data_IF_826241543025
#
_entry.id   IF_826241543025
#
_cell.length_a   1.000
_cell.length_b   1.000
_cell.length_c   1.000
_cell.angle_alpha   90.00
_cell.angle_beta   90.00
_cell.angle_gamma   90.00
#
_symmetry.space_group_name_H-M   'P 1'
#
loop_
_entity.id
_entity.type
_entity.pdbx_description
1 polymer ?
#
# COMPACT_ATOMS: atom_id res chain seq x y z
N UNK A 1 22.41 10.47 24.42
CA UNK A 1 22.79 11.13 23.52
C UNK A 1 21.34 11.13 22.61
N UNK A 2 20.76 12.63 21.62
CA UNK A 2 19.25 11.97 20.87
C UNK A 2 20.28 10.85 19.89
N UNK A 3 19.62 9.79 19.61
CA UNK A 3 19.87 8.93 18.51
C UNK A 3 19.91 9.49 17.35
N UNK A 4 20.95 10.30 16.40
CA UNK A 4 20.57 10.61 15.02
C UNK A 4 19.64 9.18 14.27
N UNK A 5 18.69 9.85 14.41
CA UNK A 5 17.60 8.99 12.86
C UNK A 5 18.40 8.90 11.89
N UNK A 6 19.67 7.79 11.45
CA UNK A 6 20.05 8.16 9.81
C UNK A 6 19.42 7.83 9.02
N UNK A 7 19.30 8.80 8.17
CA UNK A 7 18.37 8.77 6.81
C UNK A 7 18.79 7.21 5.81
N UNK A 8 18.13 6.66 5.57
CA UNK A 8 18.27 5.79 4.97
C UNK A 8 18.39 6.24 3.12
N UNK A 9 19.57 6.51 2.99
CA UNK A 9 19.47 6.60 1.11
C UNK A 9 19.10 5.64 0.12
N UNK A 10 19.16 4.80 0.41
CA UNK A 10 18.80 3.37 -0.21
C UNK A 10 17.15 3.36 0.16
N UNK A 11 16.38 3.81 0.79
CA UNK A 11 15.37 3.89 1.06
C UNK A 11 14.56 4.50 0.06
N UNK A 12 14.84 5.68 -0.13
CA UNK A 12 14.61 6.61 -1.05
C UNK A 12 14.99 6.86 -2.38
N UNK A 13 16.24 5.98 -2.56
CA UNK A 13 16.39 5.49 -4.14
C UNK A 13 15.41 3.93 -4.38
N UNK A 14 15.33 3.33 -3.73
CA UNK A 14 14.11 2.64 -3.90
C UNK A 14 12.45 2.73 -4.32
N UNK A 15 12.01 3.97 -3.59
CA UNK A 15 11.19 4.56 -3.85
C UNK A 15 11.14 5.52 -5.40
N UNK A 16 12.20 5.68 -5.69
CA UNK A 16 12.37 6.78 -7.06
C UNK A 16 12.51 5.53 -7.64
N UNK A 17 12.90 4.42 -7.87
CA UNK A 17 12.97 3.58 -8.38
C UNK A 17 11.70 2.83 -9.08
N UNK A 18 10.66 2.35 -8.09
CA UNK A 18 9.68 1.93 -8.37
C UNK A 18 7.97 3.12 -8.56
N UNK A 19 8.91 4.22 -8.31
CA UNK A 19 8.00 5.59 -9.18
C UNK A 19 8.31 5.72 -10.33
N UNK A 20 9.36 5.23 -10.83
CA UNK A 20 10.03 5.86 -12.52
C UNK A 20 9.52 4.70 -12.56
N UNK A 21 9.50 3.02 -12.29
CA UNK A 21 9.03 1.63 -12.42
C UNK A 21 7.31 1.80 -13.26
N UNK A 22 6.54 2.42 -12.28
CA UNK A 22 5.37 3.14 -12.08
C UNK A 22 5.06 3.53 -13.54
N UNK A 23 5.51 4.65 -13.73
CA UNK A 23 5.43 5.94 -15.20
C UNK A 23 6.12 5.32 -16.13
N UNK A 24 7.04 4.17 -16.49
CA UNK A 24 7.44 3.50 -17.45
C UNK A 24 6.80 2.13 -18.20
N UNK A 25 5.97 1.23 -16.88
CA UNK A 25 4.91 0.48 -17.15
C UNK A 25 3.97 1.36 -17.83
N UNK A 26 3.14 1.78 -16.88
CA UNK A 26 1.82 3.13 -17.85
C UNK A 26 2.36 3.46 -18.62
N UNK A 27 3.37 4.08 -19.29
CA UNK A 27 3.69 4.37 -20.67
C UNK A 27 3.45 3.41 -21.51
N UNK A 28 4.23 2.32 -21.16
CA UNK A 28 4.68 0.94 -21.91
C UNK A 28 3.44 0.71 -22.48
N UNK A 29 2.54 0.33 -21.41
CA UNK A 29 1.11 -0.21 -21.35
C UNK A 29 -0.26 0.59 -22.68
N UNK A 30 0.20 1.86 -22.95
CA UNK A 30 -0.29 2.52 -24.19
C UNK A 30 -0.32 1.98 -25.35
N UNK A 31 1.09 1.29 -25.45
CA UNK A 31 1.12 1.01 -26.71
C UNK A 31 0.39 -0.44 -27.26
N UNK A 32 -0.05 -0.21 -28.48
CA UNK A 32 -0.41 -1.91 -29.17
C UNK A 32 -0.15 -2.64 -29.14
N UNK A 33 1.37 -2.64 -29.60
CA UNK A 33 2.66 -4.13 -29.59
C UNK A 33 3.62 -3.75 -28.53
N UNK A 34 3.78 -4.78 -27.96
CA UNK A 34 5.03 -4.33 -26.74
C UNK A 34 5.34 -5.96 -26.24
N UNK A 35 6.74 -6.27 -25.67
CA UNK A 35 6.85 -7.20 -24.84
C UNK A 35 5.95 -8.29 -23.90
N UNK A 36 5.47 -8.82 -23.79
CA UNK A 36 4.74 -9.42 -22.73
C UNK A 36 5.14 -9.49 -21.27
N UNK A 37 6.46 -9.28 -21.47
CA UNK A 37 7.46 -8.46 -19.47
C UNK A 37 7.01 -7.24 -19.09
N UNK A 38 6.70 -6.59 -20.24
CA UNK A 38 6.72 -4.71 -19.41
C UNK A 38 4.90 -4.37 -19.54
N UNK A 39 4.54 -5.48 -19.72
CA UNK A 39 2.78 -5.34 -19.32
C UNK A 39 2.06 -6.33 -18.55
N UNK A 40 0.92 -6.02 -17.77
CA UNK A 40 -0.05 -6.92 -17.04
C UNK A 40 0.13 -8.19 -18.49
N UNK A 41 -0.02 -9.39 -18.14
CA UNK A 41 -0.48 -10.56 -18.58
C UNK A 41 -1.26 -11.38 -17.86
N UNK A 42 -2.27 -11.60 -18.11
CA UNK A 42 -3.49 -12.39 -17.72
C UNK A 42 -3.21 -13.78 -17.15
N UNK A 43 -2.16 -14.39 -17.71
CA UNK A 43 -1.59 -15.93 -16.95
C UNK A 43 -0.20 -16.21 -16.54
N UNK A 44 0.18 -14.76 -15.80
CA UNK A 44 1.74 -15.24 -15.79
C UNK A 44 2.19 -13.43 -15.43
N UNK A 45 3.17 -13.59 -14.33
CA UNK A 45 3.84 -12.64 -13.71
C UNK A 45 4.64 -11.84 -13.95
N UNK A 46 4.47 -10.36 -14.50
CA UNK A 46 5.29 -9.53 -15.52
C UNK A 46 5.77 -8.85 -14.59
N UNK A 47 7.22 -8.27 -15.29
CA UNK A 47 7.68 -6.60 -14.74
C UNK A 47 6.29 -5.91 -13.85
N UNK A 48 5.44 -5.27 -14.69
CA UNK A 48 4.51 -4.70 -14.14
C UNK A 48 3.99 -4.91 -13.33
N UNK A 49 3.78 -6.25 -12.98
CA UNK A 49 3.03 -6.75 -11.65
C UNK A 49 3.96 -6.75 -10.30
N UNK A 50 4.76 -7.10 -10.29
CA UNK A 50 6.06 -6.48 -9.41
C UNK A 50 5.80 -4.99 -8.59
N UNK A 51 5.59 -3.87 -9.23
CA UNK A 51 5.76 -2.66 -9.22
C UNK A 51 4.96 -1.94 -8.17
N UNK A 52 3.72 -2.00 -8.01
CA UNK A 52 2.62 -1.76 -7.43
C UNK A 52 3.08 -2.32 -5.56
N UNK A 53 3.27 -3.75 -5.46
CA UNK A 53 3.47 -4.60 -4.27
C UNK A 53 5.09 -3.83 -3.89
N UNK A 54 5.68 -4.11 -4.50
CA UNK A 54 7.24 -3.18 -4.41
C UNK A 54 7.19 -1.69 -3.37
N UNK A 55 6.68 -0.87 -4.41
CA UNK A 55 6.27 0.33 -3.87
C UNK A 55 5.36 0.46 -2.62
N UNK A 56 4.14 -0.50 -2.08
CA UNK A 56 3.08 -0.57 -1.25
C UNK A 56 4.60 -0.91 0.18
N UNK A 57 5.44 -1.89 -0.09
CA UNK A 57 6.31 -2.69 1.07
C UNK A 57 7.08 -1.21 1.76
N UNK A 58 7.31 -0.74 0.32
CA UNK A 58 8.59 0.35 0.80
C UNK A 58 8.13 1.40 1.29
N UNK A 59 6.73 1.87 1.75
CA UNK A 59 5.54 2.86 1.80
C UNK A 59 5.27 2.66 3.28
N UNK A 60 5.74 0.68 3.82
CA UNK A 60 4.88 0.48 4.84
C UNK A 60 6.71 1.15 5.92
N UNK A 61 7.72 0.31 4.96
CA UNK A 61 8.69 0.68 5.99
C UNK A 61 9.07 2.18 5.97
N UNK A 62 8.69 3.36 5.48
CA UNK A 62 8.53 4.25 6.02
C UNK A 62 7.46 4.74 6.89
N UNK A 63 6.28 4.19 6.79
CA UNK A 63 5.45 4.53 7.69
C UNK A 63 5.74 3.88 9.31
N UNK A 64 6.39 3.00 9.13
CA UNK A 64 6.74 2.59 10.88
C UNK A 64 8.11 3.69 11.26
N UNK A 65 9.09 3.62 10.59
CA UNK A 65 10.07 4.50 11.06
C UNK A 65 9.40 5.85 11.57
N UNK A 66 8.44 6.53 10.45
CA UNK A 66 8.10 8.08 10.61
C UNK A 66 7.01 7.77 12.39
N UNK A 67 6.39 6.50 12.18
CA UNK A 67 5.15 6.30 13.35
C UNK A 67 5.90 6.85 14.95
N UNK A 68 7.13 5.85 14.55
CA UNK A 68 8.11 5.70 16.00
C UNK A 68 8.27 6.68 16.71
N UNK A 69 9.07 7.41 15.41
CA UNK A 69 9.53 8.77 15.46
C UNK A 69 8.12 10.19 15.95
N UNK A 70 7.50 10.32 15.63
CA UNK A 70 6.37 10.92 15.77
C UNK A 70 5.69 10.69 16.99
N UNK A 71 5.48 9.24 17.26
CA UNK A 71 5.35 8.59 19.16
C UNK A 71 5.96 9.36 19.93
N UNK A 72 7.79 9.10 19.62
CA UNK A 72 8.61 9.86 20.19
C UNK A 72 8.37 11.10 20.78
N UNK A 73 8.02 12.08 19.74
CA UNK A 73 8.21 13.32 19.94
C UNK A 73 6.50 13.65 20.63
N UNK A 74 5.58 13.07 20.28
CA UNK A 74 3.81 13.28 20.65
C UNK A 74 3.43 12.63 21.19
N UNK A 75 3.41 11.45 21.52
CA UNK A 75 2.96 10.16 22.07
C UNK A 75 2.44 9.71 21.26
N UNK A 76 1.78 8.37 21.46
CA UNK A 76 0.73 7.56 20.79
C UNK A 76 -0.63 8.45 19.66
N UNK A 77 -1.21 9.15 21.11
CA UNK A 77 -2.30 10.16 20.07
C UNK A 77 -1.66 10.94 18.83
N UNK A 78 -0.79 11.68 19.14
CA UNK A 78 -0.24 12.38 18.37
C UNK A 78 0.35 11.97 16.89
N UNK A 79 0.98 11.04 17.08
CA UNK A 79 1.49 10.22 15.91
C UNK A 79 0.11 9.22 15.02
N UNK A 80 -0.91 8.54 15.96
CA UNK A 80 -1.82 8.67 15.23
C UNK A 80 -2.41 9.65 14.38
N UNK A 81 -2.67 10.61 15.23
CA UNK A 81 -3.37 11.80 14.44
C UNK A 81 -2.27 12.32 13.04
N UNK A 82 -1.60 12.50 13.35
CA UNK A 82 -0.16 12.51 12.09
C UNK A 82 -0.19 11.77 11.00
N UNK A 83 -0.94 10.52 11.48
CA UNK A 83 -0.67 9.31 9.93
C UNK A 83 -2.17 9.82 9.72
N UNK A 84 -3.11 9.94 10.57
CA UNK A 84 -4.83 9.77 9.94
C UNK A 84 -4.41 10.98 8.91
N UNK A 85 -3.63 12.26 9.36
CA UNK A 85 -3.75 13.14 8.56
C UNK A 85 -2.94 13.01 7.30
N UNK A 86 -1.87 12.32 7.56
CA UNK A 86 -1.04 11.84 5.94
C UNK A 86 -2.20 11.40 4.99
N UNK A 87 -2.81 9.94 5.45
CA UNK A 87 -3.68 9.03 4.67
C UNK A 87 -4.54 9.48 4.15
N UNK A 88 -5.40 10.80 5.24
CA UNK A 88 -6.55 11.20 4.66
C UNK A 88 -6.22 12.11 4.02
N UNK A 89 -5.01 12.76 3.17
CA UNK A 89 -4.51 13.40 2.23
C UNK A 89 -4.74 12.35 0.87
N UNK A 90 -4.21 11.45 0.95
CA UNK A 90 -4.16 10.55 -0.04
C UNK A 90 -5.19 9.66 -0.72
N UNK A 91 -6.44 10.00 0.72
CA UNK A 91 -7.58 9.31 -0.07
C UNK A 91 -8.29 10.59 -0.26
N UNK A 92 -8.20 11.84 0.08
CA UNK A 92 -8.80 13.16 -0.35
C UNK A 92 -8.17 13.41 -2.11
N UNK A 93 -6.74 12.79 -2.25
CA UNK A 93 -6.27 12.78 -3.55
C UNK A 93 -6.96 11.95 -4.82
N UNK A 94 -7.03 10.47 -3.99
CA UNK A 94 -7.65 9.75 -4.51
C UNK A 94 -9.03 9.73 -5.36
N UNK A 95 -9.69 10.25 -4.62
CA UNK A 95 -11.30 10.84 -4.24
C UNK A 95 -11.27 11.54 -5.38
N UNK A 96 -10.56 13.08 -5.73
CA UNK A 96 -10.51 14.00 -6.77
C UNK A 96 -10.02 13.95 -8.30
N UNK A 97 -9.03 12.62 -7.77
CA UNK A 97 -8.70 12.25 -9.37
C UNK A 97 -9.89 10.86 -9.11
N UNK A 98 -10.67 10.22 -8.77
CA UNK A 98 -11.54 9.07 -8.94
C UNK A 98 -12.96 9.73 -9.38
N UNK A 99 -12.64 11.16 -10.00
CA UNK A 99 -14.23 11.76 -10.21
C UNK A 99 -14.88 11.90 -9.29
N UNK A 100 -14.91 11.15 -7.88
CA UNK A 100 -15.63 11.32 -6.95
C UNK A 100 -16.53 10.14 -7.12
N UNK A 101 -16.58 9.33 -8.04
CA UNK A 101 -17.47 8.24 -8.59
C UNK A 101 -17.18 7.17 -7.36
N UNK A 102 -17.89 6.34 -6.84
CA UNK A 102 -17.39 5.40 -5.43
C UNK A 102 -17.95 4.13 -6.07
N UNK A 103 -18.52 4.30 -7.65
CA UNK A 103 -18.58 2.43 -7.79
C UNK A 103 -16.90 1.64 -8.68
N UNK A 104 -16.30 2.95 -9.55
CA UNK A 104 -14.99 2.04 -9.65
C UNK A 104 -14.05 3.20 -9.76
N UNK A 105 -14.35 4.45 -9.95
CA UNK A 105 -13.32 5.60 -10.07
C UNK A 105 -11.99 5.87 -8.97
N UNK A 106 -12.70 5.56 -7.65
CA UNK A 106 -12.56 6.19 -6.51
C UNK A 106 -11.31 5.01 -6.20
N UNK A 107 -11.60 3.50 -6.24
CA UNK A 107 -11.03 2.63 -5.58
C UNK A 107 -9.75 2.62 -7.17
N UNK A 108 -8.62 3.28 -6.86
CA UNK A 108 -7.57 3.58 -7.07
C UNK A 108 -6.46 3.59 -6.15
N UNK A 109 -5.26 3.27 -6.77
CA UNK A 109 -3.91 3.02 -6.39
C UNK A 109 -3.75 3.90 -4.59
N UNK A 110 -3.98 5.26 -5.18
CA UNK A 110 -3.98 6.47 -3.42
C UNK A 110 -4.48 6.08 -3.08
N UNK A 111 -6.46 5.77 -3.00
CA UNK A 111 -7.35 5.55 -2.30
C UNK A 111 -7.18 4.25 -1.55
N UNK A 112 -6.50 3.30 -2.08
CA UNK A 112 -6.02 1.94 -1.82
C UNK A 112 -5.18 2.07 -0.51
N UNK A 113 -3.62 2.84 -0.96
CA UNK A 113 -2.65 2.88 -0.10
C UNK A 113 -3.14 3.87 1.13
N UNK A 114 -4.15 4.63 0.84
CA UNK A 114 -4.73 5.62 1.82
C UNK A 114 -5.37 4.91 3.16
N UNK A 115 -6.26 3.92 2.75
CA UNK A 115 -7.17 3.39 3.40
C UNK A 115 -6.09 1.83 4.07
N UNK A 116 -5.47 1.12 3.85
CA UNK A 116 -4.69 0.34 4.00
C UNK A 116 -3.79 0.73 5.10
N UNK A 117 -3.47 1.96 5.11
CA UNK A 117 -2.32 2.94 5.72
C UNK A 117 -3.27 3.05 7.46
N UNK A 118 -4.47 3.73 7.11
CA UNK A 118 -5.79 3.71 7.85
C UNK A 118 -5.90 2.80 8.63
N UNK A 119 -6.19 1.63 8.04
CA UNK A 119 -6.71 0.19 8.29
C UNK A 119 -5.21 -0.89 9.80
N UNK A 120 -4.03 -0.01 8.89
CA UNK A 120 -3.32 -0.38 9.88
C UNK A 120 -2.82 0.15 11.31
N UNK A 121 -3.86 1.42 11.81
CA UNK A 121 -3.24 2.03 12.77
C UNK A 121 -3.36 1.66 13.97
N UNK A 122 -4.19 0.90 14.31
CA UNK A 122 -4.60 -0.03 16.01
C UNK A 122 -3.62 -0.89 15.71
N UNK A 123 -2.96 -1.64 14.62
CA UNK A 123 -2.18 -2.33 14.90
C UNK A 123 -0.34 -2.03 14.97
N UNK A 124 0.03 -0.59 14.28
CA UNK A 124 0.87 -0.51 13.93
C UNK A 124 2.23 -0.17 15.21
N UNK A 125 1.38 -0.04 16.23
CA UNK A 125 1.99 0.12 17.85
C UNK A 125 2.56 -0.93 18.32
N UNK A 126 1.78 -1.84 17.82
CA UNK A 126 2.03 -3.32 18.58
C UNK A 126 2.98 -4.13 17.92
N UNK A 127 3.55 -5.17 18.86
CA UNK A 127 4.83 -5.70 18.35
C UNK A 127 4.52 -6.97 16.89
N UNK A 128 5.65 -7.13 16.38
CA UNK A 128 5.65 -8.10 15.23
C UNK A 128 4.63 -9.15 15.11
N UNK A 129 4.51 -9.78 15.87
CA UNK A 129 3.17 -11.19 16.13
C UNK A 129 1.75 -10.04 15.40
N UNK A 130 1.62 -9.20 16.39
CA UNK A 130 0.39 -8.78 15.92
C UNK A 130 0.04 -7.79 14.62
N UNK A 131 1.21 -7.66 14.37
CA UNK A 131 1.35 -6.73 13.18
C UNK A 131 1.20 -8.19 11.73
N UNK A 132 1.67 -9.04 11.77
CA UNK A 132 1.87 -10.47 11.13
C UNK A 132 0.43 -11.12 11.32
N UNK A 133 -0.36 -10.90 12.84
CA UNK A 133 -1.68 -11.77 12.51
C UNK A 133 -2.74 -10.45 11.97
N UNK A 134 -2.77 -9.01 12.22
CA UNK A 134 -3.62 -8.24 11.21
C UNK A 134 -3.44 -8.50 9.93
N UNK A 135 -1.99 -8.67 9.06
CA UNK A 135 -1.50 -8.51 8.10
C UNK A 135 -2.52 -9.83 7.40
N UNK A 136 -2.15 -11.09 7.90
CA UNK A 136 -2.50 -12.70 7.35
C UNK A 136 -3.88 -12.37 7.51
N UNK A 137 -4.46 -11.64 8.60
CA UNK A 137 -6.13 -11.75 9.05
C UNK A 137 -6.69 -10.72 7.91
N UNK A 138 -6.53 -9.78 7.24
CA UNK A 138 -7.07 -9.12 6.49
C UNK A 138 -6.73 -9.56 5.18
N UNK A 139 -5.79 -10.18 4.73
CA UNK A 139 -5.68 -10.61 3.68
C UNK A 139 -6.71 -11.97 3.58
N UNK A 140 -6.51 -12.95 4.72
CA UNK A 140 -7.32 -13.71 4.71
C UNK A 140 -9.01 -13.59 4.56
N UNK A 141 -9.44 -12.57 5.47
CA UNK A 141 -10.83 -11.77 5.18
C UNK A 141 -10.71 -11.44 3.51
N UNK A 142 -9.60 -10.72 2.90
CA UNK A 142 -10.23 -10.81 1.40
C UNK A 142 -10.21 -11.91 0.64
N UNK A 143 -9.47 -12.91 0.89
CA UNK A 143 -9.77 -14.04 0.07
C UNK A 143 -11.04 -14.92 -0.16
N UNK A 144 -11.39 -14.85 1.44
CA UNK A 144 -12.82 -15.20 1.94
C UNK A 144 -14.25 -14.73 1.22
N UNK A 145 -13.84 -13.55 1.21
CA UNK A 145 -14.41 -12.45 0.32
C UNK A 145 -14.49 -12.46 -0.85
N UNK A 146 -13.61 -12.56 -1.65
CA UNK A 146 -13.10 -12.95 -3.22
C UNK A 146 -13.99 -14.36 -3.38
N UNK A 147 -13.65 -15.08 -2.64
CA UNK A 147 -14.22 -17.00 -3.39
C UNK A 147 -15.39 -16.83 -2.73
N UNK A 148 -16.06 -16.51 -1.51
CA UNK A 148 -17.04 -17.17 -1.22
C UNK A 148 -18.68 -16.46 -0.90
N UNK A 149 -18.27 -15.13 -1.65
CA UNK A 149 -18.78 -14.03 -2.11
C UNK A 149 -18.90 -13.74 -3.48
N UNK A 150 -20.33 -13.16 -3.61
CA UNK A 150 -20.17 -12.67 -5.35
C UNK A 150 -19.29 -11.27 -5.77
N UNK A 151 -18.55 -11.07 -4.55
CA UNK A 151 -17.31 -10.02 -4.56
C UNK A 151 -16.86 -10.37 -5.69
N UNK A 152 -15.88 -11.53 -5.73
CA UNK A 152 -14.59 -12.24 -6.70
C UNK A 152 -15.50 -11.52 -8.17
N UNK A 153 -16.22 -12.41 -8.51
CA UNK A 153 -17.11 -12.14 -9.87
C UNK A 153 -17.49 -10.86 -10.38
N UNK A 154 -17.74 -9.82 -9.29
CA UNK A 154 -18.28 -8.17 -9.80
C UNK A 154 -16.85 -7.89 -9.59
N UNK A 155 -15.43 -7.90 -9.09
CA UNK A 155 -14.38 -7.43 -8.77
C UNK A 155 -13.52 -7.75 -10.10
N UNK A 156 -13.53 -9.01 -10.48
CA UNK A 156 -13.07 -9.48 -12.07
C UNK A 156 -13.71 -8.60 -13.04
N UNK A 157 -14.47 -7.81 -13.21
CA UNK A 157 -15.39 -7.60 -14.40
C UNK A 157 -15.31 -5.68 -14.11
N UNK A 158 -14.52 -5.35 -13.08
CA UNK A 158 -15.04 -3.51 -12.58
C UNK A 158 -13.81 -3.05 -12.53
N UNK A 159 -12.65 -4.25 -11.24
CA UNK A 159 -11.12 -3.42 -10.59
C UNK A 159 -10.19 -4.12 -10.95
N UNK A 160 -9.38 -3.37 -11.45
CA UNK A 160 -7.95 -3.82 -11.08
C UNK A 160 -6.96 -3.85 -9.71
N UNK A 161 -7.52 -2.85 -9.58
CA UNK A 161 -6.82 -2.54 -8.00
C UNK A 161 -7.09 -3.51 -6.83
N UNK A 162 -8.50 -4.25 -6.68
CA UNK A 162 -9.07 -4.77 -5.62
C UNK A 162 -10.53 -3.77 -4.90
N UNK A 163 -10.72 -3.25 -5.81
CA UNK A 163 -12.00 -2.49 -5.92
C UNK A 163 -12.50 -1.89 -4.14
N UNK A 164 -13.74 -1.65 -3.71
CA UNK A 164 -13.57 -1.80 -2.40
C UNK A 164 -12.86 -2.15 -1.14
N UNK A 165 -12.67 -3.46 -1.38
CA UNK A 165 -12.24 -4.20 -0.48
C UNK A 165 -10.50 -4.56 -0.32
N UNK A 166 -9.94 -4.38 -1.73
CA UNK A 166 -8.26 -3.62 -2.60
C UNK A 166 -7.64 -3.19 -0.54
N UNK A 167 -8.09 -2.68 0.15
CA UNK A 167 -7.39 -2.16 1.56
C UNK A 167 -7.03 -3.14 2.14
N UNK A 168 -7.72 -4.28 2.19
CA UNK A 168 -7.52 -5.32 3.00
C UNK A 168 -6.66 -6.28 2.15
N UNK A 169 -6.06 -6.60 1.48
CA UNK A 169 -4.83 -6.89 0.65
C UNK A 169 -3.57 -6.26 0.76
N UNK A 170 -3.95 -4.65 0.26
CA UNK A 170 -3.05 -3.79 0.49
C UNK A 170 -2.48 -3.59 1.49
N UNK A 171 -2.95 -3.67 3.01
CA UNK A 171 -2.70 -3.65 4.48
C UNK A 171 -2.01 -4.82 4.45
N UNK A 172 -1.97 -6.35 3.78
CA UNK A 172 -0.79 -7.09 4.27
C UNK A 172 0.53 -6.42 3.69
N UNK A 173 0.88 -6.45 2.54
CA UNK A 173 1.88 -5.96 2.26
C UNK A 173 2.35 -4.77 2.71
N UNK A 174 1.79 -3.43 2.87
CA UNK A 174 2.03 -2.43 4.01
C UNK A 174 2.64 -3.00 5.51
N UNK A 175 1.69 -3.65 6.27
CA UNK A 175 2.53 -4.20 7.33
C UNK A 175 3.53 -5.26 6.81
N UNK A 176 3.80 -6.04 5.73
CA UNK A 176 4.97 -6.65 5.98
C UNK A 176 6.02 -5.48 5.67
N UNK A 177 6.02 -4.52 5.15
CA UNK A 177 7.51 -3.69 5.27
C UNK A 177 7.70 -3.24 6.51
N UNK A 178 6.35 -3.17 7.37
CA UNK A 178 6.39 -2.57 8.75
C UNK A 178 7.29 -3.30 9.60
N UNK A 179 7.65 -4.51 9.26
CA UNK A 179 8.36 -5.38 9.90
C UNK A 179 10.01 -5.32 10.05
N UNK A 180 10.34 -5.24 8.77
CA UNK A 180 11.35 -4.64 8.26
C UNK A 180 12.36 -3.44 8.50
N UNK A 181 11.49 -2.58 8.47
CA UNK A 181 12.08 -1.62 8.99
C UNK A 181 11.89 -1.47 10.45
N UNK A 182 11.87 -2.67 11.53
CA UNK A 182 12.27 -3.22 12.84
C UNK A 182 13.61 -3.70 12.95
N UNK A 183 13.78 -3.99 11.62
CA UNK A 183 15.03 -4.79 11.45
C UNK A 183 16.54 -3.83 11.40
N UNK A 184 16.01 -2.94 10.88
CA UNK A 184 16.63 -1.67 10.38
C UNK A 184 17.31 -0.69 11.36
N UNK A 185 16.58 -1.01 12.51
CA UNK A 185 16.79 -0.43 13.88
C UNK A 185 17.81 -0.85 14.96
#
# INVERSE_FOLDING_TARGET
MPEQTVRLKALDQARGYAIAGMVLVNVLGCFTVMPWMLKHHHEGFSYADHIAPLFIFLVGMGFRMSFQRRAAEKGLPGARRDALRRYGKLMGLGLLYGGFSLRVGVWDALMDIGMAGVLSLPVIHLGARARVAAAVGGLALYQALYSMTGYGAWLMGHSINGGPLGPLSWMFILLMGTLVADWLR
#
